data_IF_179776452828
#
_entry.id   IF_179776452828
#
_cell.length_a   1.000
_cell.length_b   1.000
_cell.length_c   1.000
_cell.angle_alpha   90.00
_cell.angle_beta   90.00
_cell.angle_gamma   90.00
#
_symmetry.space_group_name_H-M   'P 1'
#
loop_
_entity.id
_entity.type
_entity.pdbx_description
1 polymer ?
#
# COMPACT_ATOMS: atom_id res chain seq x y z
N UNK A 1 13.82 -1.85 -1.78
CA UNK A 1 12.06 -1.46 -1.93
C UNK A 1 11.27 -2.47 -2.98
N UNK A 2 10.61 -2.81 -2.35
CA UNK A 2 9.63 -4.15 -3.18
C UNK A 2 8.76 -3.32 -4.78
N UNK A 3 9.93 -3.16 -5.61
CA UNK A 3 9.55 -2.51 -6.53
C UNK A 3 7.83 -2.99 -7.79
N UNK A 4 7.53 -3.91 -7.03
CA UNK A 4 6.22 -4.59 -7.35
C UNK A 4 5.31 -4.35 -6.78
N UNK A 5 4.79 -4.06 -5.29
CA UNK A 5 4.11 -3.22 -5.20
C UNK A 5 3.90 -1.87 -5.01
N UNK A 6 4.90 -1.08 -5.51
CA UNK A 6 5.17 0.33 -5.44
C UNK A 6 4.40 0.45 -6.95
N UNK A 7 4.62 -0.18 -7.94
CA UNK A 7 4.04 -0.53 -9.59
C UNK A 7 3.04 -0.87 -9.18
N UNK A 8 1.83 -1.49 -8.80
CA UNK A 8 0.88 -1.87 -8.41
C UNK A 8 0.00 -0.78 -7.85
N UNK A 9 0.29 0.17 -6.72
CA UNK A 9 0.07 0.94 -6.20
C UNK A 9 0.14 2.24 -6.92
N UNK A 10 0.98 2.75 -7.79
CA UNK A 10 1.35 3.86 -8.96
C UNK A 10 0.10 3.22 -9.80
N UNK A 11 -0.50 2.58 -10.58
CA UNK A 11 -1.30 1.95 -11.44
C UNK A 11 -2.71 2.12 -10.97
N UNK A 12 -3.14 1.27 -9.55
CA UNK A 12 -4.41 1.84 -9.22
C UNK A 12 -4.16 3.47 -8.92
N UNK A 13 -3.40 4.04 -8.46
CA UNK A 13 -3.82 5.19 -8.48
C UNK A 13 -4.05 6.23 -9.70
N UNK A 14 -3.48 5.73 -10.69
CA UNK A 14 -3.39 6.33 -12.00
C UNK A 14 -4.46 6.22 -12.49
N UNK A 15 -5.18 4.99 -12.21
CA UNK A 15 -6.25 4.28 -12.86
C UNK A 15 -7.34 5.00 -12.09
N UNK A 16 -7.07 5.50 -10.94
CA UNK A 16 -8.36 6.37 -10.32
C UNK A 16 -8.71 7.65 -11.11
N UNK A 17 -7.21 8.32 -11.37
CA UNK A 17 -6.91 9.34 -11.62
C UNK A 17 -7.55 10.11 -13.11
N UNK A 18 -7.35 9.25 -13.85
CA UNK A 18 -7.44 9.08 -15.48
C UNK A 18 -8.94 8.53 -15.57
N UNK A 19 -9.30 7.56 -14.97
CA UNK A 19 -10.56 6.77 -15.48
C UNK A 19 -11.67 6.66 -15.09
N UNK A 20 -11.28 6.84 -13.16
CA UNK A 20 -12.71 6.95 -12.54
C UNK A 20 -13.34 8.36 -12.21
N UNK A 21 -12.52 9.21 -11.75
CA UNK A 21 -12.66 10.38 -11.61
C UNK A 21 -13.39 11.29 -13.39
N UNK A 22 -12.74 10.79 -14.25
CA UNK A 22 -13.08 11.51 -15.19
C UNK A 22 -14.91 10.91 -15.88
N UNK A 23 -14.79 9.40 -15.31
CA UNK A 23 -16.82 8.93 -15.42
C UNK A 23 -17.23 9.56 -14.48
N UNK A 24 -17.25 10.42 -13.41
CA UNK A 24 -17.91 11.09 -12.61
C UNK A 24 -18.15 10.27 -11.79
N UNK A 25 -17.29 9.34 -11.27
CA UNK A 25 -17.55 8.59 -9.96
C UNK A 25 -16.09 8.65 -9.02
N UNK A 26 -16.75 8.64 -7.81
CA UNK A 26 -15.36 8.89 -6.69
C UNK A 26 -15.33 8.59 -5.93
N UNK A 27 -14.34 8.18 -5.10
CA UNK A 27 -14.06 7.36 -3.46
C UNK A 27 -13.56 8.31 -2.53
N UNK A 28 -14.87 8.50 -2.12
CA UNK A 28 -14.92 9.37 -0.20
C UNK A 28 -13.79 8.34 0.35
N UNK A 29 -12.76 9.24 1.18
CA UNK A 29 -11.22 8.62 1.95
C UNK A 29 -10.33 8.51 1.25
N UNK A 30 -10.35 8.55 -0.32
CA UNK A 30 -9.53 8.21 -1.36
C UNK A 30 -8.22 8.45 -0.46
N UNK A 31 -7.90 9.91 -0.48
CA UNK A 31 -6.61 10.20 0.46
C UNK A 31 -5.87 9.82 1.22
N UNK A 32 -7.26 9.07 2.23
CA UNK A 32 -6.51 8.15 3.53
C UNK A 32 -6.14 6.98 3.49
N UNK A 33 -6.41 6.25 2.33
CA UNK A 33 -6.54 4.96 1.57
C UNK A 33 -5.02 5.34 0.81
N UNK A 34 -4.69 6.43 0.16
CA UNK A 34 -3.10 6.59 -0.68
C UNK A 34 -2.46 6.66 0.56
N UNK A 35 -2.45 7.58 1.32
CA UNK A 35 -1.40 8.10 2.66
C UNK A 35 -1.69 6.58 3.41
N UNK A 36 -2.35 5.32 3.92
CA UNK A 36 -1.84 4.57 3.99
C UNK A 36 -1.14 3.35 3.68
N UNK A 37 -1.16 3.96 2.28
CA UNK A 37 -0.19 2.95 1.42
C UNK A 37 1.36 3.50 1.60
N UNK A 38 1.29 4.59 1.63
CA UNK A 38 2.63 5.68 1.76
C UNK A 38 3.28 5.08 2.86
N UNK A 39 2.30 5.16 4.21
CA UNK A 39 2.83 4.97 5.96
C UNK A 39 3.27 3.18 6.07
N UNK A 40 2.38 2.83 5.27
CA UNK A 40 2.87 1.00 5.17
C UNK A 40 4.29 0.58 4.18
N UNK A 41 4.62 1.40 3.10
CA UNK A 41 5.77 1.58 2.39
C UNK A 41 6.99 1.99 2.98
N UNK A 42 6.88 2.99 4.11
CA UNK A 42 7.63 3.49 5.01
C UNK A 42 8.03 2.02 6.05
N UNK A 43 6.88 1.89 7.05
CA UNK A 43 7.42 0.93 7.75
C UNK A 43 7.78 -0.19 7.27
N UNK A 44 7.53 -0.59 6.21
CA UNK A 44 8.27 -1.72 5.26
C UNK A 44 9.77 -1.47 4.86
N UNK A 45 9.90 -0.36 4.81
CA UNK A 45 11.77 0.53 4.69
C UNK A 45 12.45 0.43 5.68
N UNK A 46 11.74 0.72 6.81
CA UNK A 46 12.03 0.64 8.13
C UNK A 46 12.66 -0.65 8.60
N UNK A 47 11.55 -1.49 8.77
CA UNK A 47 11.54 -3.40 8.83
C UNK A 47 12.75 -3.85 8.08
N UNK A 48 13.38 -3.35 7.13
CA UNK A 48 13.81 -3.93 6.11
C UNK A 48 15.71 -3.17 6.44
N UNK A 49 15.95 -1.92 6.78
CA UNK A 49 16.75 -1.33 6.48
C UNK A 49 17.23 -2.00 7.86
N UNK A 50 16.68 -2.18 9.44
CA UNK A 50 16.45 -2.87 10.47
C UNK A 50 17.11 -4.45 10.30
N UNK A 51 16.94 -4.96 9.57
CA UNK A 51 17.49 -6.45 9.29
C UNK A 51 19.03 -6.37 8.42
N UNK A 52 18.87 -5.85 7.59
CA UNK A 52 20.30 -5.21 7.18
C UNK A 52 21.06 -5.00 7.92
N UNK A 53 20.90 -3.85 8.61
CA UNK A 53 21.79 -3.76 9.56
C UNK A 53 22.22 -4.85 10.76
N UNK A 54 21.49 -5.48 11.25
CA UNK A 54 21.43 -6.95 12.09
C UNK A 54 22.31 -7.71 11.25
N UNK A 55 22.27 -7.91 9.75
CA UNK A 55 23.18 -9.01 9.15
C UNK A 55 24.50 -8.45 8.62
N UNK A 56 24.74 -7.09 9.04
CA UNK A 56 25.96 -6.37 8.83
C UNK A 56 26.89 -6.61 9.61
N UNK A 57 26.56 -6.44 10.94
CA UNK A 57 27.02 -6.76 12.18
C UNK A 57 27.35 -8.22 12.81
N UNK A 58 26.47 -8.85 11.89
CA UNK A 58 27.04 -10.40 12.49
C UNK A 58 28.16 -10.88 11.71
N UNK A 59 28.85 -11.38 12.85
CA UNK A 59 30.07 -12.37 12.46
C UNK A 59 30.34 -13.96 13.42
N UNK A 60 31.03 -14.53 12.87
CA UNK A 60 30.82 -16.29 13.89
C UNK A 60 31.56 -15.62 14.82
N UNK A 61 33.10 -14.56 14.74
CA UNK A 61 33.87 -14.57 15.70
C UNK A 61 33.14 -12.76 16.82
N UNK A 62 32.28 -12.72 16.57
CA UNK A 62 31.38 -11.99 17.75
C UNK A 62 31.06 -12.30 19.06
N UNK A 63 31.24 -11.62 19.98
CA UNK A 63 31.00 -12.09 21.89
C UNK A 63 29.62 -12.79 21.84
N UNK A 64 28.77 -12.64 20.85
CA UNK A 64 27.63 -13.03 20.89
C UNK A 64 27.05 -13.28 19.31
N UNK A 65 27.29 -14.30 18.65
CA UNK A 65 26.59 -14.70 17.42
C UNK A 65 25.60 -15.20 17.36
N UNK A 66 25.20 -15.98 18.07
CA UNK A 66 23.95 -16.71 18.35
C UNK A 66 22.79 -15.51 18.84
N UNK A 67 22.84 -14.73 19.66
CA UNK A 67 22.34 -13.39 19.58
C UNK A 67 21.98 -12.29 18.71
N UNK A 68 23.26 -12.01 18.00
CA UNK A 68 22.81 -11.38 16.73
C UNK A 68 22.07 -12.62 15.32
N UNK A 69 21.94 -13.04 15.41
CA UNK A 69 21.52 -14.72 14.41
C UNK A 69 19.84 -13.86 14.92
N UNK A 70 19.72 -14.10 16.33
CA UNK A 70 18.23 -14.58 17.03
C UNK A 70 17.39 -13.15 16.46
N UNK A 71 18.81 -11.62 16.79
CA UNK A 71 18.15 -10.77 16.21
C UNK A 71 17.75 -10.09 14.70
N UNK A 72 18.13 -10.98 13.94
CA UNK A 72 18.05 -10.84 12.86
C UNK A 72 16.90 -11.50 12.26
N UNK A 73 16.59 -12.18 13.12
CA UNK A 73 15.43 -13.52 12.48
C UNK A 73 14.07 -12.82 12.91
N UNK A 74 14.40 -12.10 14.22
CA UNK A 74 13.58 -11.59 14.76
C UNK A 74 12.76 -10.36 13.95
N UNK A 75 13.93 -9.60 13.29
CA UNK A 75 13.29 -8.60 12.47
C UNK A 75 13.22 -8.99 10.74
N UNK A 76 13.49 -10.27 10.69
CA UNK A 76 13.22 -10.27 9.21
C UNK A 76 12.02 -10.85 9.31
N UNK A 77 10.98 -10.89 10.08
CA UNK A 77 9.35 -11.24 10.80
C UNK A 77 8.85 -10.43 10.64
N UNK A 78 9.36 -9.28 11.24
CA UNK A 78 8.61 -7.96 11.38
C UNK A 78 8.63 -7.38 9.72
N UNK A 79 10.02 -7.78 8.74
CA UNK A 79 9.91 -7.18 7.50
C UNK A 79 8.42 -7.84 6.59
N UNK A 80 8.69 -9.26 7.01
CA UNK A 80 7.35 -10.27 6.62
C UNK A 80 6.44 -9.47 7.02
N UNK A 81 5.79 -9.06 7.98
CA UNK A 81 4.91 -8.87 8.56
C UNK A 81 4.33 -7.15 8.33
N UNK A 82 5.32 -6.55 7.95
CA UNK A 82 5.63 -5.04 6.77
C UNK A 82 4.99 -5.07 5.59
N UNK A 83 5.74 -6.25 4.72
CA UNK A 83 5.07 -6.45 3.98
C UNK A 83 3.50 -6.75 3.14
N UNK A 84 3.04 -7.78 4.25
CA UNK A 84 1.84 -8.42 4.76
C UNK A 84 0.77 -7.33 4.70
N UNK A 85 1.01 -5.81 5.36
CA UNK A 85 0.29 -4.99 5.34
C UNK A 85 0.37 -3.96 4.78
N UNK A 86 1.22 -4.24 4.15
CA UNK A 86 1.84 -2.72 2.77
C UNK A 86 0.85 -3.42 1.65
N UNK A 87 0.78 -4.97 1.21
CA UNK A 87 0.33 -5.26 0.39
C UNK A 87 -1.46 -5.23 0.78
N UNK A 88 -1.76 -5.89 1.80
CA UNK A 88 -2.98 -5.41 2.22
C UNK A 88 -3.61 -4.23 2.26
N UNK A 89 -2.79 -2.77 2.17
CA UNK A 89 -3.41 -1.45 1.92
C UNK A 89 -3.44 -1.34 0.53
N UNK A 90 -2.50 -1.31 -0.23
CA UNK A 90 -2.64 -1.57 -1.90
C UNK A 90 -4.22 -2.22 -2.52
N UNK A 91 -4.59 -3.49 -1.80
CA UNK A 91 -5.58 -4.20 -1.89
C UNK A 91 -6.55 -3.48 -1.37
N UNK A 92 -6.59 -3.33 0.01
CA UNK A 92 -7.83 -2.26 0.03
C UNK A 92 -8.61 -0.98 -0.79
N UNK A 93 -7.56 -0.20 -1.30
CA UNK A 93 -7.56 0.92 -2.30
C UNK A 93 -7.94 0.38 -3.24
N UNK A 94 -7.55 -0.67 -3.98
CA UNK A 94 -8.62 -1.91 -5.31
C UNK A 94 -9.81 -1.98 -5.32
N UNK A 95 -10.03 -2.73 -3.66
CA UNK A 95 -11.35 -3.14 -3.55
C UNK A 95 -12.10 -2.25 -3.51
N UNK A 96 -11.98 -0.72 -3.02
CA UNK A 96 -12.65 0.57 -2.88
C UNK A 96 -12.54 1.08 -3.88
N UNK A 97 -12.11 1.01 -5.04
CA UNK A 97 -12.31 1.46 -6.69
C UNK A 97 -13.22 0.83 -7.12
N UNK A 98 -13.24 -0.87 -7.13
CA UNK A 98 -14.17 -1.26 -7.96
C UNK A 98 -15.48 -1.48 -6.94
N UNK A 99 -15.78 -0.92 -5.72
CA UNK A 99 -16.87 -0.70 -5.28
C UNK A 99 -17.54 0.00 -5.56
N UNK A 100 -17.03 1.48 -6.05
CA UNK A 100 -17.85 2.78 -6.11
C UNK A 100 -19.18 2.54 -6.97
N UNK A 101 -20.49 2.95 -6.34
CA UNK A 101 -21.35 2.84 -7.26
C UNK A 101 -21.49 3.49 -9.00
N UNK A 102 -22.01 2.28 -9.75
CA UNK A 102 -21.85 3.43 -10.89
C UNK A 102 -22.53 5.03 -10.89
N UNK A 103 -22.72 5.75 -11.78
CA UNK A 103 -23.16 7.01 -11.42
C UNK A 103 -24.33 6.93 -11.91
N UNK A 104 -25.69 7.60 -11.00
CA UNK A 104 -26.76 7.78 -11.01
C UNK A 104 -27.32 8.50 -12.07
N UNK A 105 -27.74 7.81 -13.33
CA UNK A 105 -28.37 8.84 -14.19
C UNK A 105 -29.59 9.32 -13.67
N UNK A 106 -29.62 10.67 -12.91
CA UNK A 106 -30.45 11.07 -12.81
C UNK A 106 -31.45 11.27 -14.22
N UNK A 107 -32.86 10.83 -14.57
CA UNK A 107 -33.32 11.14 -15.99
C UNK A 107 -33.39 12.85 -15.74
N UNK A 108 -32.90 13.54 -16.62
CA UNK A 108 -33.51 14.77 -17.09
C UNK A 108 -34.71 14.62 -18.22
N UNK A 109 -36.10 14.91 -17.17
CA UNK A 109 -37.06 15.02 -17.94
C UNK A 109 -37.11 16.25 -18.10
N UNK A 110 -36.91 17.00 -19.32
CA UNK A 110 -37.21 18.37 -19.56
C UNK A 110 -38.71 18.13 -20.17
N UNK A 111 -39.54 18.56 -19.25
CA UNK A 111 -41.10 19.30 -19.16
C UNK A 111 -40.62 20.53 -20.17
N UNK A 112 -40.49 20.43 -21.76
CA UNK A 112 -40.62 21.33 -22.58
C UNK A 112 -42.30 22.07 -21.85
N UNK A 113 -42.65 23.14 -21.25
CA UNK A 113 -44.25 23.60 -21.35
C UNK A 113 -44.15 24.60 -22.52
N UNK A 114 -45.15 24.59 -23.65
CA UNK A 114 -45.86 25.36 -24.56
C UNK A 114 -45.02 26.99 -24.66
#
# INVERSE_FOLDING_TARGET
MEITFDKIAERVQKYYTDKVLPSGRSLTGYDTLVNNISTQKIATQTALDKAKADISVFSCDSENPRALLLQFNTNMKLVKGALKTYRAAINKLIVAIRTIPAPTTTPTNNVTND
#
